data_IF_000844512387
#
_entry.id   IF_000844512387
#
_cell.length_a   1.000
_cell.length_b   1.000
_cell.length_c   1.000
_cell.angle_alpha   90.00
_cell.angle_beta   90.00
_cell.angle_gamma   90.00
#
_symmetry.space_group_name_H-M   'P 1'
#
loop_
_entity.id
_entity.type
_entity.pdbx_description
1 polymer ?
#
# COMPACT_ATOMS: atom_id res chain seq x y z
N UNK A 1 -4.30 -5.87 -20.49
CA UNK A 1 -4.36 -4.67 -19.76
C UNK A 1 -3.86 -4.65 -18.46
N UNK A 2 -3.15 -4.55 -18.16
CA UNK A 2 -2.43 -4.34 -17.02
C UNK A 2 -2.81 -3.92 -15.59
N UNK A 3 -3.16 -4.83 -14.80
CA UNK A 3 -3.72 -4.59 -13.50
C UNK A 3 -3.04 -3.73 -12.42
N UNK A 4 -3.32 -1.90 -12.88
CA UNK A 4 -2.60 -0.76 -12.01
C UNK A 4 -3.10 -1.41 -10.41
N UNK A 5 -2.13 -0.47 -9.58
CA UNK A 5 -2.26 -0.97 -8.41
C UNK A 5 -2.67 0.55 -8.46
N UNK A 6 -4.20 0.87 -7.14
CA UNK A 6 -4.84 1.77 -6.98
C UNK A 6 -4.97 2.10 -5.47
N UNK A 7 -4.99 3.60 -5.43
CA UNK A 7 -4.83 3.88 -3.61
C UNK A 7 -6.35 3.58 -3.08
N UNK A 8 -7.39 3.05 -3.66
CA UNK A 8 -8.82 2.44 -2.52
C UNK A 8 -8.10 1.21 -2.85
N UNK A 9 -7.25 0.69 -3.32
CA UNK A 9 -6.91 -1.26 -3.00
C UNK A 9 -6.66 -0.75 -2.00
N UNK A 10 -7.55 -2.27 -0.83
CA UNK A 10 -7.48 -2.78 0.11
C UNK A 10 -5.44 -3.66 0.81
N UNK A 11 -5.23 -2.82 1.59
CA UNK A 11 -3.39 -3.74 1.89
C UNK A 11 -4.00 -5.06 1.61
N UNK A 12 -4.87 -6.46 2.13
CA UNK A 12 -5.15 -7.10 2.28
C UNK A 12 -4.84 -8.01 0.83
N UNK A 13 -6.28 -7.12 -0.14
CA UNK A 13 -5.89 -7.73 -1.42
C UNK A 13 -4.91 -7.32 -2.64
N UNK A 14 -3.71 -6.16 -2.26
CA UNK A 14 -2.36 -5.63 -2.62
C UNK A 14 -1.67 -6.77 -2.07
N UNK A 15 -1.51 -7.23 -1.00
CA UNK A 15 -0.61 -8.46 -0.91
C UNK A 15 -0.95 -9.57 -1.27
N UNK A 16 -2.50 -9.87 -1.42
CA UNK A 16 -2.65 -11.43 -1.95
C UNK A 16 -2.20 -11.16 -3.62
N UNK A 17 -2.38 -10.22 -4.34
CA UNK A 17 -2.59 -9.63 -5.24
C UNK A 17 -1.55 -9.49 -5.68
N UNK A 18 -0.04 -9.21 -5.34
CA UNK A 18 1.53 -8.54 -5.43
C UNK A 18 1.98 -8.85 -4.27
N UNK A 19 2.69 -9.72 -4.01
CA UNK A 19 3.42 -10.26 -2.53
C UNK A 19 4.93 -9.67 -2.71
N UNK A 20 5.20 -8.81 -3.65
CA UNK A 20 6.60 -7.91 -3.38
C UNK A 20 6.19 -6.51 -3.10
N UNK A 21 4.89 -6.10 -3.21
CA UNK A 21 4.56 -4.83 -2.58
C UNK A 21 5.39 -5.17 -1.48
N UNK A 22 5.11 -5.66 -0.16
CA UNK A 22 5.71 -5.61 0.92
C UNK A 22 6.82 -5.33 1.51
N UNK A 23 8.04 -5.33 0.38
CA UNK A 23 9.05 -4.53 0.45
C UNK A 23 9.02 -3.11 0.38
N UNK A 24 8.08 -2.74 -0.82
CA UNK A 24 8.04 -1.44 -0.75
C UNK A 24 7.54 -0.44 0.22
N UNK A 25 6.56 -1.18 0.92
CA UNK A 25 5.85 -0.93 2.17
C UNK A 25 6.32 -0.57 2.98
N UNK A 26 7.28 -1.34 3.29
CA UNK A 26 8.37 -1.39 4.39
C UNK A 26 9.10 -0.25 3.98
N UNK A 27 9.92 0.44 3.06
CA UNK A 27 10.25 1.28 2.60
C UNK A 27 9.85 2.36 3.76
N UNK A 28 8.49 2.46 3.37
CA UNK A 28 7.69 3.65 4.11
C UNK A 28 7.26 3.67 5.23
N UNK A 29 7.86 2.39 6.24
CA UNK A 29 7.27 2.23 7.55
C UNK A 29 6.12 1.76 8.16
N UNK A 30 5.33 0.98 6.82
CA UNK A 30 4.15 0.09 6.82
C UNK A 30 4.69 -1.49 6.99
N UNK A 31 5.65 -1.78 7.83
CA UNK A 31 5.67 -3.24 8.14
C UNK A 31 4.60 -3.80 8.96
N UNK A 32 4.05 -3.02 9.24
CA UNK A 32 2.41 -3.61 10.10
C UNK A 32 1.63 -4.15 9.37
N UNK A 33 1.19 -3.52 8.55
CA UNK A 33 0.41 -3.96 7.22
C UNK A 33 -0.59 -4.93 7.58
N UNK A 34 0.17 -6.45 8.24
CA UNK A 34 -0.03 -7.32 8.38
C UNK A 34 -0.96 -7.69 9.89
N UNK A 35 -1.46 -6.60 10.49
CA UNK A 35 -2.03 -6.74 11.85
C UNK A 35 -3.67 -6.80 11.26
N UNK A 36 -4.92 -7.51 12.07
CA UNK A 36 -5.89 -8.00 11.75
C UNK A 36 -6.66 -6.74 11.03
N UNK A 37 -6.17 -5.34 11.82
CA UNK A 37 -6.81 -4.10 11.25
C UNK A 37 -6.33 -3.58 10.23
N UNK A 38 -5.01 -3.53 9.98
CA UNK A 38 -4.52 -3.30 8.39
C UNK A 38 -4.88 -3.72 7.36
N UNK A 39 -5.19 -4.56 7.26
CA UNK A 39 -5.60 -5.44 5.58
C UNK A 39 -7.13 -5.21 5.19
N UNK A 40 -7.97 -4.51 5.78
CA UNK A 40 -8.84 -3.82 6.05
C UNK A 40 -9.08 -2.74 5.22
N UNK A 41 -7.91 -1.89 5.58
CA UNK A 41 -7.94 -0.02 5.78
C UNK A 41 -7.25 -0.04 3.78
N UNK A 42 -7.85 0.95 3.26
CA UNK A 42 -7.12 1.15 1.78
C UNK A 42 -5.67 1.33 2.04
N UNK A 43 -5.34 1.55 0.99
CA UNK A 43 -3.71 1.98 1.16
C UNK A 43 -3.73 3.38 1.67
N UNK A 44 -4.31 4.62 0.95
CA UNK A 44 -4.62 5.77 1.18
C UNK A 44 -4.99 6.04 2.82
N UNK A 45 -6.16 5.54 3.04
CA UNK A 45 -6.45 5.17 4.45
C UNK A 45 -5.39 4.95 5.79
N UNK A 46 -4.68 3.83 5.60
CA UNK A 46 -3.12 3.42 6.17
C UNK A 46 -2.35 4.12 6.20
N UNK A 47 -1.65 4.91 5.42
CA UNK A 47 -1.08 6.07 4.85
C UNK A 47 -1.11 7.14 5.42
N UNK A 48 -2.31 7.44 5.17
CA UNK A 48 -3.00 8.66 6.26
C UNK A 48 -2.90 8.63 7.78
N UNK A 49 -3.37 7.34 8.16
CA UNK A 49 -3.86 6.52 9.81
C UNK A 49 -2.16 7.45 10.20
N UNK A 50 -1.31 6.93 9.56
CA UNK A 50 0.26 7.10 10.10
C UNK A 50 1.00 8.62 9.60
N UNK A 51 0.06 9.44 9.75
CA UNK A 51 0.26 10.81 9.18
C UNK A 51 1.18 11.22 8.45
N UNK A 52 0.63 10.62 6.99
CA UNK A 52 1.56 10.76 5.74
C UNK A 52 0.72 11.79 4.77
N UNK A 53 0.78 12.35 3.93
CA UNK A 53 -0.07 13.59 3.33
C UNK A 53 -0.45 12.91 2.00
N UNK A 54 -0.80 13.27 0.93
CA UNK A 54 -1.55 12.67 -0.61
C UNK A 54 -0.31 12.78 -1.25
N UNK A 55 0.95 13.14 -1.51
CA UNK A 55 1.50 13.28 -1.90
C UNK A 55 2.88 12.13 -1.74
N UNK A 56 2.70 12.00 -0.48
CA UNK A 56 3.28 10.09 -0.07
C UNK A 56 2.53 9.09 -0.48
N UNK A 57 1.34 9.37 -0.70
CA UNK A 57 -0.01 8.54 -1.24
C UNK A 57 0.32 7.83 -2.43
N UNK A 58 0.70 8.97 -3.44
CA UNK A 58 0.43 9.05 -4.90
C UNK A 58 2.41 8.64 -5.02
N UNK A 59 3.11 9.13 -4.35
CA UNK A 59 4.78 8.43 -4.29
C UNK A 59 4.70 6.99 -4.22
N UNK A 60 4.32 6.42 -3.28
CA UNK A 60 3.70 5.16 -2.60
C UNK A 60 2.82 3.79 -3.89
N UNK A 61 2.09 5.11 -4.28
CA UNK A 61 1.12 3.90 -5.39
C UNK A 61 2.35 4.18 -6.63
N UNK A 62 2.64 4.76 -7.03
CA UNK A 62 3.82 5.03 -8.33
C UNK A 62 4.53 3.77 -8.27
N UNK A 63 5.28 3.81 -7.19
CA UNK A 63 6.76 3.13 -6.89
C UNK A 63 6.15 1.32 -6.64
N UNK A 64 4.84 1.16 -6.21
CA UNK A 64 3.97 -0.04 -6.16
C UNK A 64 4.02 -0.44 -7.53
N UNK A 65 3.18 0.77 -8.61
CA UNK A 65 3.53 0.10 -9.90
C UNK A 65 4.26 -0.07 -10.28
N UNK A 66 5.98 0.11 -9.95
CA UNK A 66 6.87 -0.27 -10.57
C UNK A 66 7.51 -1.48 -10.10
N UNK A 67 7.08 -2.01 -9.09
CA UNK A 67 8.05 -2.97 -8.38
C UNK A 67 7.67 -3.83 -7.36
N UNK A 68 5.82 -3.98 -7.34
CA UNK A 68 5.04 -5.13 -6.65
C UNK A 68 4.72 -6.35 -7.48
#
# INVERSE_FOLDING_TARGET
>A
MSQAITKDMTFGELIQRFPKAAPVLGRYGLHCIGCHIGVMETIEQGVKAHGMDDDTVVKIINELNENA
#
